data_IF_958148956710
#
_entry.id   IF_958148956710
#
_cell.length_a   1.000
_cell.length_b   1.000
_cell.length_c   1.000
_cell.angle_alpha   90.00
_cell.angle_beta   90.00
_cell.angle_gamma   90.00
#
_symmetry.space_group_name_H-M   'P 1'
#
loop_
_entity.id
_entity.type
_entity.pdbx_description
1 polymer ?
#
# COMPACT_ATOMS: atom_id res chain seq x y z
N UNK A 1 18.36 15.06 -32.24
CA UNK A 1 18.04 14.19 -30.67
C UNK A 1 17.14 14.81 -29.71
N UNK A 2 15.79 14.47 -29.77
CA UNK A 2 15.04 15.42 -28.81
C UNK A 2 14.95 14.29 -27.63
N UNK A 3 15.08 14.32 -26.62
CA UNK A 3 14.93 13.74 -25.64
C UNK A 3 13.59 14.04 -24.80
N UNK A 4 12.33 13.93 -25.32
CA UNK A 4 10.90 13.47 -24.76
C UNK A 4 11.35 13.29 -23.22
N UNK A 5 10.99 14.15 -22.34
CA UNK A 5 10.76 14.25 -20.72
C UNK A 5 9.31 14.54 -20.82
N UNK A 6 8.77 13.05 -20.15
CA UNK A 6 6.97 13.18 -20.00
C UNK A 6 7.01 14.05 -18.81
N UNK A 7 6.39 15.25 -18.50
CA UNK A 7 5.76 15.95 -17.83
C UNK A 7 4.67 15.78 -18.00
N UNK A 8 3.69 15.42 -17.57
CA UNK A 8 2.04 15.43 -17.27
C UNK A 8 2.33 15.19 -15.56
N UNK A 9 1.89 16.45 -15.26
CA UNK A 9 1.33 16.71 -13.76
C UNK A 9 -0.19 16.22 -13.17
N UNK A 10 -0.47 15.36 -14.11
CA UNK A 10 -2.07 15.08 -13.81
C UNK A 10 -1.85 13.68 -13.04
N UNK A 11 -2.36 13.06 -12.10
CA UNK A 11 -2.40 12.05 -11.34
C UNK A 11 -3.04 10.98 -12.31
N UNK A 12 -2.37 9.92 -12.14
CA UNK A 12 -2.86 8.53 -12.82
C UNK A 12 -3.73 8.55 -12.88
N UNK A 13 -5.16 8.44 -13.69
CA UNK A 13 -6.32 8.09 -13.66
C UNK A 13 -6.62 6.37 -13.61
N UNK A 14 -7.63 6.03 -12.45
CA UNK A 14 -7.22 4.49 -11.90
C UNK A 14 -8.99 3.94 -12.54
N UNK A 15 -9.72 4.31 -13.29
CA UNK A 15 -11.03 4.60 -13.56
C UNK A 15 -10.98 3.34 -14.37
N UNK A 16 -10.42 3.56 -15.23
CA UNK A 16 -10.25 2.83 -16.42
C UNK A 16 -10.19 1.11 -16.63
N UNK A 17 -9.31 0.86 -14.75
CA UNK A 17 -9.71 -0.37 -14.48
C UNK A 17 -11.04 -0.96 -13.38
N UNK A 18 -11.60 -0.03 -12.97
CA UNK A 18 -12.61 -0.33 -12.17
C UNK A 18 -12.55 -0.41 -10.91
N UNK A 19 -11.36 0.47 -10.38
CA UNK A 19 -10.74 1.20 -9.53
C UNK A 19 -11.14 2.06 -8.83
N UNK A 20 -11.19 1.85 -7.38
CA UNK A 20 -11.69 3.16 -7.22
C UNK A 20 -10.74 4.26 -6.18
N UNK A 21 -11.05 5.91 -6.68
CA UNK A 21 -10.34 6.54 -6.06
C UNK A 21 -10.84 7.22 -5.15
N UNK A 22 -10.67 7.36 -3.55
CA UNK A 22 -10.92 8.24 -2.60
C UNK A 22 -11.56 9.45 -3.10
N UNK A 23 -12.57 10.23 -2.72
CA UNK A 23 -13.01 11.18 -2.88
C UNK A 23 -12.66 12.05 -1.76
N UNK A 24 -11.87 12.39 -1.82
CA UNK A 24 -11.05 13.64 -0.61
C UNK A 24 -10.45 14.59 -0.92
N UNK A 25 -9.98 15.60 -0.17
CA UNK A 25 -9.32 17.10 -0.41
C UNK A 25 -7.98 16.73 -0.37
N UNK A 26 -7.57 15.80 -1.38
CA UNK A 26 -5.95 15.26 -1.57
C UNK A 26 -5.15 16.57 -2.16
N UNK A 27 -4.34 16.95 -1.86
CA UNK A 27 -3.02 17.25 -2.73
C UNK A 27 -2.45 16.89 -3.94
N UNK A 28 -2.23 17.51 -5.11
CA UNK A 28 -2.15 16.90 -6.22
C UNK A 28 -0.84 16.14 -6.63
N UNK A 29 0.07 16.15 -5.15
CA UNK A 29 1.01 15.22 -5.36
C UNK A 29 0.65 14.05 -4.92
N UNK A 30 -0.36 13.81 -4.32
CA UNK A 30 -0.23 12.26 -3.72
C UNK A 30 -1.32 11.86 -4.51
N UNK A 31 -1.25 10.12 -4.74
CA UNK A 31 -2.19 9.24 -5.61
C UNK A 31 -2.70 8.60 -4.25
N UNK A 32 -3.91 7.93 -4.58
CA UNK A 32 -4.63 6.81 -3.77
C UNK A 32 -5.73 5.99 -4.42
N UNK A 33 -5.43 5.07 -4.37
CA UNK A 33 -6.37 4.14 -5.24
C UNK A 33 -6.88 3.42 -4.00
N UNK A 34 -8.17 2.52 -4.64
CA UNK A 34 -8.76 0.96 -3.77
C UNK A 34 -8.59 0.01 -5.26
N UNK A 35 -7.91 -1.31 -5.18
CA UNK A 35 -7.73 -1.94 -6.12
C UNK A 35 -9.69 -2.95 -6.22
N UNK A 36 -9.95 -3.26 -6.73
CA UNK A 36 -11.51 -4.29 -6.90
C UNK A 36 -11.01 -5.94 -7.19
N UNK A 37 -11.26 -6.62 -7.61
CA UNK A 37 -11.58 -7.49 -7.94
C UNK A 37 -11.59 -7.75 -9.33
N UNK A 38 -11.43 -7.00 -9.89
CA UNK A 38 -11.39 -6.89 -11.90
C UNK A 38 -9.99 -6.22 -11.99
N UNK A 39 -10.20 -6.76 -13.16
CA UNK A 39 -8.80 -6.73 -14.21
C UNK A 39 -7.37 -7.19 -13.70
N UNK A 40 -7.53 -8.32 -13.03
CA UNK A 40 -6.31 -8.97 -12.75
C UNK A 40 -6.46 -10.56 -13.71
N UNK A 41 -5.32 -11.46 -13.18
CA UNK A 41 -4.87 -12.26 -14.02
C UNK A 41 -5.21 -14.01 -12.98
N UNK A 42 -5.70 -13.44 -11.85
CA UNK A 42 -6.06 -14.87 -10.74
C UNK A 42 -7.33 -15.38 -11.49
N UNK A 43 -7.29 -16.94 -11.43
CA UNK A 43 -8.98 -17.85 -11.91
C UNK A 43 -9.46 -17.88 -10.13
N UNK A 44 -10.75 -18.53 -10.69
CA UNK A 44 -11.75 -18.74 -9.58
C UNK A 44 -10.91 -19.70 -8.63
N UNK A 45 -11.16 -19.20 -7.12
CA UNK A 45 -12.25 -18.38 -6.59
C UNK A 45 -11.42 -17.27 -6.33
N UNK A 46 -10.19 -16.77 -7.13
CA UNK A 46 -9.60 -15.67 -6.40
C UNK A 46 -10.05 -14.82 -7.75
N UNK A 47 -10.39 -14.67 -8.99
CA UNK A 47 -10.52 -13.97 -9.52
C UNK A 47 -11.12 -12.71 -9.84
N UNK A 48 -11.07 -11.32 -9.88
CA UNK A 48 -9.52 -11.72 -10.80
C UNK A 48 -8.07 -11.03 -10.12
N UNK A 49 -8.48 -10.14 -9.36
CA UNK A 49 -7.08 -9.64 -9.20
C UNK A 49 -6.80 -9.57 -7.45
N UNK A 50 -6.25 -10.74 -7.22
CA UNK A 50 -5.58 -10.85 -5.84
C UNK A 50 -4.30 -10.84 -5.69
N UNK A 51 -4.53 -9.86 -4.89
CA UNK A 51 -2.86 -9.37 -4.44
C UNK A 51 -2.36 -9.87 -2.99
N UNK A 52 -3.07 -11.13 -2.52
CA UNK A 52 -2.56 -12.12 -1.07
C UNK A 52 -2.11 -12.78 -1.89
N UNK A 53 -0.58 -13.08 -0.98
CA UNK A 53 0.42 -14.50 -1.43
C UNK A 53 -0.05 -15.75 -0.47
N UNK A 54 -0.90 -15.31 0.53
CA UNK A 54 -1.00 -16.28 1.63
C UNK A 54 -2.39 -16.91 2.10
N UNK A 55 -3.09 -16.68 1.00
CA UNK A 55 -4.45 -17.40 0.88
C UNK A 55 -4.75 -18.85 -0.46
N UNK A 56 -3.45 -19.27 -0.95
CA UNK A 56 -3.62 -19.74 -1.72
C UNK A 56 -3.89 -20.11 -2.82
N UNK A 57 -4.05 -19.19 -3.94
CA UNK A 57 -3.79 -18.54 -4.91
C UNK A 57 -2.53 -18.83 -5.73
N UNK A 58 -2.76 -19.37 -7.26
CA UNK A 58 -1.26 -19.30 -7.95
C UNK A 58 -0.10 -18.31 -7.54
N UNK A 59 0.94 -18.41 -7.16
CA UNK A 59 2.26 -17.64 -7.18
C UNK A 59 2.60 -16.50 -7.92
N UNK A 60 2.28 -17.14 -9.71
CA UNK A 60 3.02 -17.09 -10.85
C UNK A 60 1.59 -15.60 -10.93
N UNK A 61 0.63 -15.74 -10.60
CA UNK A 61 -0.64 -15.09 -11.29
C UNK A 61 -0.59 -14.22 -10.23
N UNK A 62 -0.75 -13.81 -8.23
CA UNK A 62 -0.24 -12.73 -7.81
C UNK A 62 0.74 -12.15 -8.00
N UNK A 63 1.85 -12.66 -8.56
CA UNK A 63 3.18 -11.91 -8.84
C UNK A 63 2.38 -10.72 -10.30
N UNK A 64 1.75 -11.38 -11.29
CA UNK A 64 1.15 -10.69 -12.21
C UNK A 64 0.38 -9.75 -11.86
N UNK A 65 -0.16 -10.25 -10.69
CA UNK A 65 -1.24 -8.59 -10.47
C UNK A 65 -0.57 -7.80 -9.59
N UNK A 66 0.63 -8.14 -8.36
CA UNK A 66 1.55 -7.11 -8.29
C UNK A 66 2.11 -6.14 -9.29
N UNK A 67 2.32 -7.17 -9.61
CA UNK A 67 3.36 -6.16 -11.11
C UNK A 67 2.08 -5.18 -11.93
N UNK A 68 0.93 -5.46 -12.27
CA UNK A 68 0.14 -4.89 -12.71
C UNK A 68 -0.23 -3.72 -11.91
N UNK A 69 -0.58 -3.77 -10.62
CA UNK A 69 -0.71 -2.79 -10.09
C UNK A 69 0.40 -1.43 -9.98
N UNK A 70 1.66 -2.25 -9.44
CA UNK A 70 2.62 -1.42 -10.05
C UNK A 70 2.80 -0.08 -11.05
N UNK A 71 2.88 -1.48 -12.04
CA UNK A 71 3.02 -0.66 -13.63
C UNK A 71 1.81 0.65 -13.81
N UNK A 72 0.61 0.07 -13.38
CA UNK A 72 -0.78 1.37 -13.69
C UNK A 72 -0.48 2.56 -12.68
N UNK A 73 0.23 2.25 -11.14
CA UNK A 73 0.14 3.34 -10.51
C UNK A 73 1.62 4.35 -10.36
N UNK A 74 2.97 3.55 -11.17
CA UNK A 74 3.32 3.97 -11.58
C UNK A 74 4.80 4.53 -9.91
N UNK A 75 4.52 3.24 -9.60
CA UNK A 75 5.04 3.76 -7.41
C UNK A 75 5.35 1.90 -7.62
N UNK A 76 6.73 1.88 -6.51
CA UNK A 76 7.08 0.71 -6.20
C UNK A 76 6.11 0.03 -4.82
N UNK A 77 5.16 -0.56 -5.05
CA UNK A 77 4.46 -1.22 -3.74
C UNK A 77 4.89 -1.88 -3.15
N UNK A 78 4.81 -1.73 -2.07
CA UNK A 78 5.23 -2.75 -0.74
C UNK A 78 4.10 -3.59 -0.31
N UNK A 79 4.23 -4.50 0.33
CA UNK A 79 3.03 -5.66 0.83
C UNK A 79 3.58 -6.38 2.05
N UNK A 80 3.24 -6.05 2.99
CA UNK A 80 3.23 -6.31 4.54
C UNK A 80 2.74 -7.70 4.56
N UNK A 81 3.14 -8.48 5.57
CA UNK A 81 2.85 -9.54 6.53
C UNK A 81 2.35 -9.40 7.41
N UNK A 82 0.72 -8.72 7.30
CA UNK A 82 -0.48 -8.66 8.03
C UNK A 82 -0.57 -9.36 8.98
N UNK A 83 -0.88 -9.17 10.26
CA UNK A 83 -1.05 -9.88 11.38
C UNK A 83 -2.24 -9.70 12.30
N UNK A 84 -2.89 -8.59 11.97
CA UNK A 84 -3.39 -7.70 12.81
C UNK A 84 -3.40 -7.15 14.15
N UNK A 85 -2.07 -7.05 14.18
CA UNK A 85 -1.48 -5.93 15.28
C UNK A 85 -1.65 -4.30 15.25
N UNK A 86 -0.74 -4.27 15.80
CA UNK A 86 -0.52 -2.31 15.67
C UNK A 86 0.75 -2.36 15.44
N UNK A 87 1.48 -3.25 14.14
CA UNK A 87 3.13 -2.92 14.08
C UNK A 87 2.90 -1.95 13.01
N UNK A 88 3.85 -1.04 13.06
CA UNK A 88 4.10 -0.35 12.42
C UNK A 88 5.69 0.14 11.62
N UNK A 89 5.94 -0.36 10.11
CA UNK A 89 6.95 -0.20 9.65
C UNK A 89 7.61 1.55 8.84
N UNK A 90 8.46 1.81 8.47
CA UNK A 90 8.76 3.19 8.35
C UNK A 90 9.40 2.49 6.51
N UNK A 91 8.61 2.72 5.74
CA UNK A 91 9.05 1.90 4.04
C UNK A 91 10.55 3.37 4.18
N UNK A 92 11.56 2.84 3.49
CA UNK A 92 12.86 3.65 2.71
C UNK A 92 12.94 2.40 1.69
N UNK A 93 14.27 3.52 0.98
CA UNK A 93 14.51 2.51 -0.35
C UNK A 93 15.79 1.63 -0.13
N UNK A 94 16.38 2.23 1.17
CA UNK A 94 17.43 1.22 2.39
C UNK A 94 16.89 -0.38 2.70
N UNK A 95 15.25 0.21 3.72
CA UNK A 95 14.79 -1.33 4.08
C UNK A 95 14.31 -2.13 2.95
N UNK A 96 14.06 -1.78 1.80
CA UNK A 96 12.94 -2.16 0.76
C UNK A 96 14.39 -3.26 -0.33
N UNK A 97 15.33 -2.41 -0.20
CA UNK A 97 16.55 -2.97 -0.87
C UNK A 97 16.69 -4.46 -0.15
N UNK A 98 16.85 -3.94 1.07
CA UNK A 98 17.09 -5.34 2.72
C UNK A 98 16.48 -6.13 2.16
N UNK A 99 14.98 -5.98 2.17
CA UNK A 99 13.59 -7.07 1.91
C UNK A 99 14.13 -7.86 0.79
N UNK A 100 14.55 -7.48 0.15
CA UNK A 100 14.72 -8.37 -1.27
C UNK A 100 15.78 -9.33 -1.12
N UNK A 101 16.88 -9.39 -0.64
CA UNK A 101 18.13 -10.45 0.08
C UNK A 101 16.93 -12.04 0.57
N UNK A 102 17.90 -12.85 -0.53
CA UNK A 102 16.97 -14.19 -0.26
C UNK A 102 16.62 -14.76 1.03
N UNK A 103 17.25 -14.06 1.94
CA UNK A 103 17.29 -14.69 3.34
C UNK A 103 16.30 -13.60 4.26
N UNK A 104 16.04 -12.18 3.86
CA UNK A 104 15.25 -11.13 4.36
C UNK A 104 14.07 -11.94 4.92
N UNK A 105 13.47 -11.84 6.27
CA UNK A 105 12.52 -11.78 6.87
C UNK A 105 11.45 -11.12 6.31
N UNK A 106 10.30 -11.56 6.12
CA UNK A 106 8.90 -10.75 5.62
C UNK A 106 9.26 -9.13 6.69
N UNK A 107 8.45 -8.53 5.74
CA UNK A 107 8.09 -6.93 6.90
C UNK A 107 7.30 -7.59 7.78
N UNK A 108 6.59 -7.54 9.11
CA UNK A 108 5.70 -7.92 9.53
C UNK A 108 5.41 -6.84 10.30
N UNK A 109 3.74 -6.13 9.86
CA UNK A 109 3.23 -5.19 10.35
C UNK A 109 2.16 -5.02 10.12
N UNK A 110 1.04 -3.92 10.46
CA UNK A 110 -0.48 -3.80 10.01
C UNK A 110 0.14 -2.28 9.32
N UNK A 111 0.78 -1.84 9.66
CA UNK A 111 0.61 -0.31 9.13
C UNK A 111 1.99 0.41 8.81
N UNK A 112 2.43 1.00 7.88
CA UNK A 112 3.44 1.77 6.74
C UNK A 112 3.05 3.05 7.07
N UNK A 113 4.16 3.61 6.78
CA UNK A 113 4.31 5.21 6.03
C UNK A 113 5.34 5.64 5.65
N UNK A 114 5.95 6.18 4.71
CA UNK A 114 7.31 6.75 4.23
C UNK A 114 7.13 8.28 3.81
N UNK A 115 8.42 8.78 3.77
CA UNK A 115 8.79 10.22 3.21
C UNK A 115 9.40 10.18 1.75
N UNK A 116 9.57 9.51 1.19
CA UNK A 116 10.16 9.13 -0.10
C UNK A 116 8.79 8.94 -1.34
N UNK A 117 9.47 9.85 -2.13
CA UNK A 117 8.39 9.53 -3.44
C UNK A 117 8.60 8.58 -4.47
N UNK A 118 7.64 7.84 -5.15
CA UNK A 118 7.85 6.63 -5.48
C UNK A 118 7.41 5.02 -5.03
N UNK A 119 7.55 5.40 -3.54
CA UNK A 119 7.05 4.61 -2.26
C UNK A 119 5.41 4.70 -2.21
N UNK A 120 4.80 3.19 -2.50
CA UNK A 120 3.10 3.38 -2.32
C UNK A 120 3.37 2.64 -1.05
N UNK A 121 2.88 2.46 0.18
CA UNK A 121 1.95 2.28 1.53
C UNK A 121 0.85 1.14 1.10
N UNK A 122 0.75 0.01 1.07
CA UNK A 122 -0.01 -0.92 0.10
C UNK A 122 -0.98 -1.79 1.58
N UNK A 123 -2.11 -1.78 1.28
CA UNK A 123 -2.72 -2.58 2.33
C UNK A 123 -3.49 -3.65 1.79
N UNK A 124 -3.49 -5.02 2.11
CA UNK A 124 -4.13 -5.88 1.36
C UNK A 124 -5.53 -5.95 2.70
N UNK A 125 -6.65 -5.79 2.27
CA UNK A 125 -8.10 -5.51 2.58
C UNK A 125 -8.77 -7.22 1.99
N UNK A 126 -9.37 -8.03 2.61
CA UNK A 126 -11.00 -8.60 2.14
C UNK A 126 -12.10 -7.78 3.01
N UNK A 127 -11.86 -8.11 4.09
CA UNK A 127 -13.16 -7.51 5.26
C UNK A 127 -13.04 -6.54 6.15
N UNK A 128 -11.71 -6.61 6.42
CA UNK A 128 -10.87 -4.98 7.15
C UNK A 128 -10.57 -3.86 6.69
N UNK A 129 -11.05 -2.72 7.37
CA UNK A 129 -10.66 -1.23 6.87
C UNK A 129 -9.20 -0.88 6.25
N UNK A 130 -9.00 -0.84 4.82
CA UNK A 130 -8.22 0.10 5.18
C UNK A 130 -7.98 1.32 5.15
N UNK A 131 -7.10 2.28 6.07
CA UNK A 131 -7.45 3.16 6.53
C UNK A 131 -5.92 4.30 5.83
N UNK A 132 -5.87 5.18 5.58
CA UNK A 132 -5.19 6.19 4.37
C UNK A 132 -4.82 7.30 5.47
N UNK A 133 -3.63 7.94 5.44
CA UNK A 133 -3.19 8.96 6.76
C UNK A 133 -2.72 9.82 5.29
N UNK A 134 -2.33 11.07 5.63
CA UNK A 134 -1.66 11.90 4.96
C UNK A 134 -1.39 13.11 5.91
N UNK A 135 0.48 14.05 6.47
CA UNK A 135 0.67 15.00 6.28
C UNK A 135 1.36 15.91 5.40
N UNK A 136 0.12 16.49 5.14
CA UNK A 136 0.25 17.68 3.75
C UNK A 136 1.52 17.98 3.96
N UNK A 137 1.98 18.76 4.73
CA UNK A 137 3.34 20.20 4.20
C UNK A 137 4.27 19.03 4.49
N UNK A 138 4.26 18.26 4.99
CA UNK A 138 5.30 17.60 5.32
C UNK A 138 5.69 16.26 4.14
N UNK A 139 4.74 15.97 3.69
CA UNK A 139 4.79 14.76 2.53
C UNK A 139 4.69 13.32 2.99
N UNK A 140 4.39 13.03 4.04
CA UNK A 140 4.24 11.84 4.93
C UNK A 140 2.84 11.49 4.51
N UNK A 141 3.04 9.90 4.32
CA UNK A 141 1.59 9.37 3.38
C UNK A 141 2.05 7.60 4.67
N UNK A 142 1.11 7.44 4.88
CA UNK A 142 0.74 6.27 5.48
C UNK A 142 -0.57 5.43 5.09
N UNK A 143 -0.37 4.19 5.62
CA UNK A 143 -1.50 3.05 5.37
C UNK A 143 -1.62 2.26 6.35
N UNK A 144 -3.08 1.77 7.41
CA UNK A 144 -3.08 1.15 8.25
C UNK A 144 -4.29 0.00 7.50
N UNK A 145 -3.81 -1.24 7.90
CA UNK A 145 -4.93 -2.43 8.45
C UNK A 145 -5.26 -2.43 9.83
N UNK A 146 -6.75 -2.12 9.64
CA UNK A 146 -7.49 -1.28 10.31
C UNK A 146 -8.83 -2.59 11.00
N UNK A 147 -7.71 -3.87 10.64
CA UNK A 147 -8.85 -4.84 11.45
C UNK A 147 -9.13 -4.49 13.09
N UNK A 148 -10.29 -5.33 13.58
CA UNK A 148 -10.97 -5.26 14.97
C UNK A 148 -9.98 -5.33 16.33
N UNK A 149 -8.66 -6.07 15.64
CA UNK A 149 -7.73 -6.51 16.83
C UNK A 149 -6.47 -5.11 16.85
N UNK A 150 -6.46 -5.27 15.52
CA UNK A 150 -5.63 -3.96 15.19
C UNK A 150 -6.13 -2.46 16.28
N UNK A 151 -7.51 -2.61 15.53
CA UNK A 151 -8.28 -0.67 16.43
C UNK A 151 -8.27 -0.83 17.97
N UNK A 152 -8.83 -2.38 18.23
CA UNK A 152 -9.13 -2.24 19.86
C UNK A 152 -7.51 -2.19 20.49
N UNK A 153 -6.64 -3.05 19.94
CA UNK A 153 -4.83 -2.43 20.54
C UNK A 153 -4.59 -2.95 22.00
N UNK A 154 -3.66 -2.48 22.72
CA UNK A 154 -3.31 -2.88 23.81
C UNK A 154 -3.81 -1.58 24.64
N UNK A 155 -4.49 -2.02 25.77
CA UNK A 155 -4.57 -0.81 26.83
C UNK A 155 -4.80 0.82 25.67
N UNK A 156 -6.03 0.89 24.67
CA UNK A 156 -6.05 1.81 24.00
C UNK A 156 -5.37 2.37 23.19
N UNK A 157 -4.26 1.67 22.94
CA UNK A 157 -3.05 1.75 21.86
C UNK A 157 -3.53 0.84 20.31
N UNK A 158 -4.48 1.11 19.60
CA UNK A 158 -4.42 0.58 18.22
C UNK A 158 -3.57 0.90 17.05
N UNK A 159 -3.54 0.10 16.13
CA UNK A 159 -2.65 0.63 14.47
C UNK A 159 -2.92 2.04 14.25
N UNK A 160 -4.16 2.52 14.42
CA UNK A 160 -3.97 4.04 13.67
C UNK A 160 -3.54 5.09 15.09
N UNK A 161 -3.27 4.58 16.22
CA UNK A 161 -2.73 5.88 17.15
C UNK A 161 -0.96 5.52 17.07
N UNK A 162 -0.79 3.97 16.67
CA UNK A 162 0.61 3.74 16.21
C UNK A 162 0.72 4.11 15.04
N UNK A 163 0.57 4.47 14.22
CA UNK A 163 0.49 5.21 12.81
C UNK A 163 0.62 6.39 12.88
N UNK A 164 -0.27 6.75 13.44
CA UNK A 164 -0.52 8.38 13.78
C UNK A 164 0.91 8.73 14.52
N UNK A 165 1.52 8.30 15.36
CA UNK A 165 2.71 8.31 16.17
C UNK A 165 3.88 8.43 15.50
N UNK A 166 4.19 7.37 14.73
CA UNK A 166 5.11 6.79 13.51
C UNK A 166 5.30 8.27 13.07
N UNK A 167 4.10 8.47 12.73
CA UNK A 167 4.47 9.33 11.26
C UNK A 167 4.44 11.34 12.36
N UNK A 168 4.24 11.10 12.74
CA UNK A 168 4.65 12.46 14.03
C UNK A 168 5.88 12.56 14.17
N UNK A 169 7.00 11.55 14.61
CA UNK A 169 8.05 10.83 15.05
C UNK A 169 8.71 11.53 13.73
N UNK A 170 8.32 11.37 12.66
CA UNK A 170 9.10 11.20 11.50
C UNK A 170 9.07 12.94 10.91
N UNK A 171 8.50 14.17 11.56
CA UNK A 171 8.35 15.47 11.49
C UNK A 171 9.66 16.04 12.08
#
# INVERSE_FOLDING_TARGET
ETTHTPSSNNPPQFGSHGWLEPQWPAPAWLGAVMTTRASGYSQAPYNSMNLGDHVGDAPDQVAANRAHLQRTCAMQSVFLQQVHGAGVVRLDSGLIQASHAPQAPALQADACFTTEPGLACSIMVADCLPVLLVHTQARIVGAAHAGWRGLAGQQGHGVLEALLQAMRAAL
#
